data_IF_141234082457
#
_entry.id   IF_141234082457
#
_cell.length_a   1.000
_cell.length_b   1.000
_cell.length_c   1.000
_cell.angle_alpha   90.00
_cell.angle_beta   90.00
_cell.angle_gamma   90.00
#
_symmetry.space_group_name_H-M   'P 1'
#
loop_
_entity.id
_entity.type
_entity.pdbx_description
1 polymer ?
#
# COMPACT_ATOMS: atom_id res chain seq x y z
N UNK A 1 -16.32 -12.67 -16.06
CA UNK A 1 -15.96 -12.57 -16.86
C UNK A 1 -14.97 -11.99 -17.30
N UNK A 2 -13.55 -12.89 -17.83
CA UNK A 2 -12.31 -12.19 -18.16
C UNK A 2 -12.39 -11.45 -18.77
N UNK A 3 -12.43 -10.34 -18.85
CA UNK A 3 -11.70 -9.06 -19.66
C UNK A 3 -10.34 -9.09 -20.14
N UNK A 4 -10.86 -9.94 -21.80
CA UNK A 4 -9.77 -9.67 -22.45
C UNK A 4 -9.02 -8.66 -22.31
N UNK A 5 -7.39 -8.25 -21.73
CA UNK A 5 -6.33 -7.20 -21.80
C UNK A 5 -6.19 -7.34 -23.02
N UNK A 6 -5.74 -6.12 -23.65
CA UNK A 6 -4.83 -6.10 -24.98
C UNK A 6 -3.44 -6.16 -24.68
N UNK A 7 -3.15 -7.19 -25.31
CA UNK A 7 -1.36 -7.88 -25.12
C UNK A 7 -0.33 -6.59 -24.73
N UNK A 8 -0.32 -7.16 -23.68
CA UNK A 8 1.38 -7.02 -23.06
C UNK A 8 2.08 -6.31 -22.90
N UNK A 9 1.53 -4.54 -21.97
CA UNK A 9 2.87 -3.72 -21.26
C UNK A 9 3.52 -4.20 -20.05
N UNK A 10 3.01 -6.03 -19.79
CA UNK A 10 3.51 -6.54 -18.35
C UNK A 10 3.12 -8.08 -18.62
N UNK A 11 3.47 -8.69 -19.58
CA UNK A 11 3.91 -9.82 -20.05
C UNK A 11 3.67 -11.26 -19.03
N UNK A 12 2.60 -11.95 -18.44
CA UNK A 12 2.50 -12.89 -17.51
C UNK A 12 2.15 -12.00 -16.60
N UNK A 13 1.19 -11.43 -16.53
CA UNK A 13 0.40 -10.60 -15.06
C UNK A 13 -1.17 -10.98 -15.63
N UNK A 14 -1.74 -11.83 -15.11
CA UNK A 14 -2.88 -11.78 -14.99
C UNK A 14 -3.67 -10.66 -14.27
N UNK A 15 -5.39 -10.46 -14.79
CA UNK A 15 -5.81 -9.32 -14.36
C UNK A 15 -7.11 -10.01 -13.99
N UNK A 16 -7.78 -9.45 -12.84
CA UNK A 16 -9.01 -9.61 -12.09
C UNK A 16 -9.60 -8.50 -12.40
N UNK A 17 -10.88 -8.81 -11.92
CA UNK A 17 -11.97 -8.00 -11.34
C UNK A 17 -12.93 -8.75 -10.06
N UNK A 18 -12.77 -8.03 -9.20
CA UNK A 18 -13.40 -8.86 -7.89
C UNK A 18 -14.30 -8.08 -7.47
N UNK A 19 -15.43 -8.35 -6.57
CA UNK A 19 -16.45 -7.27 -6.45
C UNK A 19 -16.10 -7.37 -4.39
N UNK A 20 -15.70 -5.94 -4.15
CA UNK A 20 -15.34 -5.88 -2.82
C UNK A 20 -16.86 -5.10 -1.85
N UNK A 21 -15.78 -4.56 -1.12
CA UNK A 21 -17.27 -3.93 -0.03
C UNK A 21 -18.33 -2.81 -1.00
N UNK A 22 -19.36 -2.76 -0.17
CA UNK A 22 -20.67 -2.01 -0.68
C UNK A 22 -20.46 -2.24 -2.52
N UNK A 23 -19.76 -3.08 -3.09
CA UNK A 23 -20.33 -3.89 -4.33
C UNK A 23 -19.37 -2.99 -4.84
N UNK A 24 -17.73 -2.29 -4.84
CA UNK A 24 -17.07 -1.80 -5.60
C UNK A 24 -16.61 -2.71 -6.21
N UNK A 25 -16.24 -2.60 -7.40
CA UNK A 25 -15.57 -3.21 -8.26
C UNK A 25 -14.02 -3.18 -7.99
N UNK A 26 -13.35 -3.84 -7.71
CA UNK A 26 -11.75 -4.27 -7.29
C UNK A 26 -11.04 -4.50 -8.59
N UNK A 27 -9.79 -3.83 -9.35
CA UNK A 27 -8.83 -3.89 -9.79
C UNK A 27 -7.92 -4.88 -9.29
N UNK A 28 -7.53 -6.49 -9.63
CA UNK A 28 -6.36 -6.80 -9.01
C UNK A 28 -5.35 -7.82 -10.19
N UNK A 29 -4.45 -7.74 -10.13
CA UNK A 29 -3.38 -8.00 -10.52
C UNK A 29 -2.54 -9.47 -10.01
N UNK A 30 -2.04 -10.26 -10.18
CA UNK A 30 -1.57 -11.60 -10.18
C UNK A 30 -0.55 -11.96 -11.08
N UNK A 31 0.21 -13.02 -10.27
CA UNK A 31 1.70 -13.35 -11.09
C UNK A 31 2.27 -14.57 -10.26
N UNK A 32 3.47 -14.84 -10.57
CA UNK A 32 4.29 -15.95 -9.65
C UNK A 32 4.16 -17.14 -10.11
N UNK A 33 4.31 -17.70 -9.05
CA UNK A 33 4.18 -19.30 -8.42
C UNK A 33 3.00 -19.60 -7.41
N UNK A 34 1.95 -20.18 -8.75
CA UNK A 34 0.63 -20.38 -8.35
C UNK A 34 0.22 -21.25 -6.98
N UNK A 35 1.11 -21.96 -6.59
CA UNK A 35 1.78 -22.80 -5.88
C UNK A 35 2.01 -22.61 -4.49
N UNK A 36 2.62 -21.16 -4.77
CA UNK A 36 3.39 -20.61 -3.67
C UNK A 36 2.48 -20.08 -2.42
N UNK A 37 3.60 -19.44 -1.61
CA UNK A 37 2.61 -18.67 -0.48
C UNK A 37 1.95 -17.44 -1.14
N UNK A 38 0.73 -17.13 -1.04
CA UNK A 38 0.55 -15.33 -1.62
C UNK A 38 1.09 -14.52 -0.83
N UNK A 39 1.33 -13.67 -1.47
CA UNK A 39 1.78 -12.09 -0.84
C UNK A 39 1.28 -11.36 -1.61
N UNK A 40 0.19 -10.44 -0.62
CA UNK A 40 -0.55 -9.54 -0.76
C UNK A 40 -0.49 -8.35 -0.85
N UNK A 41 -0.06 -7.38 -1.57
CA UNK A 41 0.45 -5.91 -1.79
C UNK A 41 -0.24 -5.00 -2.08
N UNK A 42 -0.59 -4.19 -0.65
CA UNK A 42 -1.51 -2.97 -1.27
C UNK A 42 -0.37 -1.68 -1.09
N UNK A 43 -0.99 -0.73 -1.81
CA UNK A 43 -0.03 0.88 -2.41
C UNK A 43 -0.09 1.24 -1.61
N UNK A 44 0.05 2.65 -1.16
CA UNK A 44 -0.17 3.95 -0.77
C UNK A 44 -1.26 4.89 -1.17
N UNK A 45 -1.09 6.06 -0.58
CA UNK A 45 -2.10 6.86 -0.97
C UNK A 45 -1.72 7.73 -2.35
N UNK A 46 -2.78 7.50 -3.47
CA UNK A 46 -3.15 8.21 -4.23
C UNK A 46 -2.08 7.40 -5.62
N UNK A 47 -1.71 6.57 -5.12
CA UNK A 47 -1.14 5.03 -6.03
C UNK A 47 -1.90 3.79 -6.51
N UNK A 48 -1.35 3.17 -7.10
CA UNK A 48 -1.75 2.05 -7.55
C UNK A 48 -0.92 0.91 -7.60
N UNK A 49 -1.79 -0.52 -8.14
CA UNK A 49 -0.78 -1.84 -7.87
C UNK A 49 0.41 -1.47 -8.41
N UNK A 50 0.98 -0.49 -9.88
CA UNK A 50 2.16 0.06 -10.85
C UNK A 50 3.42 0.17 -9.69
N UNK A 51 2.77 0.59 -8.51
CA UNK A 51 3.99 1.39 -7.38
C UNK A 51 4.67 -0.32 -7.42
N UNK A 52 3.89 -1.57 -6.88
CA UNK A 52 4.68 -2.86 -6.86
C UNK A 52 5.21 -3.57 -8.08
N UNK A 53 5.23 -3.06 -9.21
CA UNK A 53 5.75 -3.37 -10.42
C UNK A 53 7.22 -4.12 -10.22
N UNK A 54 8.51 -3.21 -9.74
CA UNK A 54 9.16 -4.38 -9.44
C UNK A 54 9.42 -5.76 -8.59
N UNK A 55 8.55 -5.72 -7.83
CA UNK A 55 8.28 -6.58 -7.00
C UNK A 55 7.32 -8.05 -7.63
N UNK A 56 6.37 -7.22 -8.20
CA UNK A 56 5.33 -8.37 -9.45
C UNK A 56 6.46 -8.76 -10.40
N UNK A 57 7.70 -8.21 -10.96
CA UNK A 57 8.40 -8.67 -11.84
C UNK A 57 9.76 -9.21 -11.21
N UNK A 58 9.99 -9.44 -10.06
CA UNK A 58 11.18 -9.52 -9.49
C UNK A 58 11.19 -11.47 -9.46
N UNK A 59 12.84 -12.27 -8.98
CA UNK A 59 12.66 -13.43 -8.49
C UNK A 59 11.54 -13.86 -7.63
N UNK A 60 10.85 -12.98 -6.84
CA UNK A 60 10.02 -13.37 -5.55
C UNK A 60 8.72 -14.45 -6.12
N UNK A 61 8.42 -13.82 -7.74
CA UNK A 61 7.57 -14.49 -8.66
C UNK A 61 7.97 -16.46 -8.71
N UNK A 62 9.01 -16.68 -8.72
CA UNK A 62 9.56 -17.66 -8.52
C UNK A 62 9.15 -18.73 -7.53
N UNK A 63 8.80 -18.10 -6.66
CA UNK A 63 8.57 -18.90 -4.98
C UNK A 63 7.23 -18.93 -4.73
N UNK A 64 6.70 -17.15 -4.41
CA UNK A 64 5.61 -16.76 -4.04
C UNK A 64 4.51 -16.47 -5.12
N UNK A 65 2.95 -16.45 -4.70
CA UNK A 65 1.88 -16.39 -5.38
C UNK A 65 1.99 -14.56 -5.32
N UNK A 66 2.13 -13.54 -6.24
CA UNK A 66 2.33 -12.48 -6.42
C UNK A 66 1.30 -12.07 -6.56
N UNK A 67 0.18 -11.22 -5.49
CA UNK A 67 -0.49 -10.34 -5.59
C UNK A 67 -0.99 -8.63 -5.52
N UNK A 68 -1.58 -8.29 -6.47
CA UNK A 68 -1.70 -6.61 -5.70
C UNK A 68 -2.97 -5.77 -6.41
N UNK A 69 -3.24 -5.30 -5.81
CA UNK A 69 -5.05 -4.39 -6.09
C UNK A 69 -4.61 -3.19 -6.08
N UNK A 70 -5.84 -2.54 -7.16
CA UNK A 70 -5.73 -1.50 -6.50
C UNK A 70 -6.92 -1.09 -5.69
N UNK A 71 -6.59 -0.43 -5.03
CA UNK A 71 -7.44 -0.11 -4.09
C UNK A 71 -8.83 1.12 -4.34
N UNK A 72 -9.83 0.92 -3.53
CA UNK A 72 -10.96 1.40 -3.96
C UNK A 72 -10.68 2.98 -4.27
N UNK A 73 -11.50 3.62 -5.35
CA UNK A 73 -10.61 4.92 -5.55
C UNK A 73 -9.49 4.92 -6.12
N UNK A 74 -8.89 4.00 -6.46
CA UNK A 74 -7.30 4.14 -7.35
C UNK A 74 -7.83 3.76 -8.81
N UNK A 75 -6.71 3.80 -9.56
CA UNK A 75 -6.22 2.89 -10.91
C UNK A 75 -7.56 2.48 -11.45
N UNK A 76 -7.40 1.02 -11.77
CA UNK A 76 -9.10 0.75 -12.49
C UNK A 76 -9.75 0.08 -11.75
N UNK A 77 -9.75 0.15 -10.48
CA UNK A 77 -10.79 -0.15 -9.54
C UNK A 77 -11.60 0.95 -9.85
N UNK A 78 -13.33 0.18 -9.10
CA UNK A 78 -13.97 1.81 -9.31
C UNK A 78 -14.04 2.65 -8.11
N UNK A 79 -14.32 4.10 -8.02
CA UNK A 79 -14.55 5.33 -7.65
C UNK A 79 -15.50 5.40 -7.14
N UNK A 80 -16.14 5.19 -6.23
CA UNK A 80 -17.73 5.28 -5.40
C UNK A 80 -17.69 6.59 -4.81
N UNK A 81 -18.76 7.46 -5.05
CA UNK A 81 -18.79 9.37 -4.75
C UNK A 81 -18.72 9.27 -3.65
N UNK A 82 -19.17 8.03 -2.39
CA UNK A 82 -19.10 7.79 -0.73
C UNK A 82 -18.26 6.59 -0.52
N UNK A 83 -18.31 6.48 0.63
CA UNK A 83 -17.71 5.53 1.83
C UNK A 83 -16.45 5.22 1.95
N UNK A 84 -15.82 6.35 1.70
CA UNK A 84 -14.21 6.35 2.27
C UNK A 84 -14.03 5.93 3.55
N UNK A 85 -14.98 6.95 4.43
CA UNK A 85 -14.66 6.77 5.91
C UNK A 85 -15.21 5.76 6.52
N UNK A 86 -16.02 5.13 5.94
CA UNK A 86 -16.01 3.62 6.34
C UNK A 86 -15.14 1.88 6.79
N UNK A 87 -14.34 2.27 7.69
CA UNK A 87 -13.54 0.89 7.67
C UNK A 87 -13.93 -0.66 7.51
N UNK A 88 -15.59 -1.04 7.81
CA UNK A 88 -15.93 -1.79 7.21
C UNK A 88 -15.98 -2.29 5.77
N UNK A 89 -15.65 -1.14 4.95
CA UNK A 89 -15.83 -0.89 3.33
C UNK A 89 -14.23 -1.71 2.87
N UNK A 90 -13.58 -1.18 3.47
CA UNK A 90 -11.72 -1.32 3.27
C UNK A 90 -11.47 -2.64 3.90
N UNK A 91 -12.17 -3.55 4.68
CA UNK A 91 -11.94 -4.60 5.41
C UNK A 91 -12.90 -5.49 4.24
N UNK A 92 -13.77 -5.56 4.15
CA UNK A 92 -14.40 -6.32 3.00
C UNK A 92 -14.03 -5.88 1.47
N UNK A 93 -13.16 -5.51 1.11
CA UNK A 93 -12.37 -5.28 -0.12
C UNK A 93 -11.23 -6.17 0.19
N UNK A 94 -10.66 -6.27 1.18
CA UNK A 94 -9.41 -7.18 1.16
C UNK A 94 -9.80 -8.57 1.62
N UNK A 95 -10.99 -8.72 2.13
CA UNK A 95 -12.11 -9.80 2.63
C UNK A 95 -11.94 -10.24 0.70
N UNK A 96 -12.92 -9.74 0.47
CA UNK A 96 -13.33 -10.54 -1.14
C UNK A 96 -12.10 -10.88 -1.69
N UNK A 97 -10.74 -9.60 -2.11
CA UNK A 97 -9.66 -10.41 -2.69
C UNK A 97 -9.20 -11.72 -2.47
N UNK A 98 -9.02 -11.77 -0.74
CA UNK A 98 -8.46 -12.89 -0.73
C UNK A 98 -9.62 -14.37 -0.96
N UNK A 99 -10.69 -14.27 -0.36
CA UNK A 99 -11.29 -15.27 -1.07
C UNK A 99 -11.57 -15.47 -2.41
N UNK A 100 -12.01 -14.71 -3.20
CA UNK A 100 -12.42 -14.88 -5.03
C UNK A 100 -11.12 -15.35 -5.59
N UNK A 101 -9.69 -14.82 -4.60
CA UNK A 101 -8.64 -15.54 -5.59
C UNK A 101 -8.12 -16.70 -5.05
N UNK A 102 -9.33 -17.23 -3.52
CA UNK A 102 -9.12 -18.14 -2.71
C UNK A 102 -7.07 -17.98 -2.14
N UNK A 103 -7.12 -17.30 -1.41
CA UNK A 103 -5.67 -16.95 -0.67
C UNK A 103 -6.10 -17.31 0.35
N UNK A 104 -5.32 -18.64 0.52
CA UNK A 104 -4.91 -19.53 1.96
C UNK A 104 -3.69 -18.81 2.56
N UNK A 105 -3.87 -18.49 3.69
CA UNK A 105 -2.99 -18.07 4.85
C UNK A 105 -1.88 -16.89 4.13
N UNK A 106 -2.61 -15.84 3.27
CA UNK A 106 -1.87 -14.60 2.52
C UNK A 106 -0.59 -14.21 4.00
N UNK A 107 0.55 -13.17 3.33
CA UNK A 107 1.21 -12.32 3.60
C UNK A 107 0.83 -11.20 3.62
N UNK A 108 -0.25 -10.33 4.24
CA UNK A 108 -0.29 -8.87 3.86
C UNK A 108 0.48 -8.30 3.55
N UNK A 109 0.98 -7.18 2.55
CA UNK A 109 2.09 -6.15 2.87
C UNK A 109 1.42 -4.74 2.39
N UNK A 110 1.55 -3.47 3.11
CA UNK A 110 0.90 -2.25 3.22
C UNK A 110 1.81 -1.32 2.84
N UNK A 111 1.51 -0.89 2.00
CA UNK A 111 2.66 0.92 2.01
C UNK A 111 2.19 2.05 2.37
N UNK A 112 2.52 2.56 3.59
CA UNK A 112 1.91 3.60 3.52
C UNK A 112 0.50 3.85 3.94
N UNK A 113 -0.49 4.46 3.17
CA UNK A 113 -1.88 4.24 3.61
C UNK A 113 -2.50 2.71 3.16
N UNK A 114 -1.63 2.12 2.38
CA UNK A 114 -2.11 0.57 2.80
C UNK A 114 -1.94 -0.20 3.90
N UNK A 115 -1.00 0.65 4.88
CA UNK A 115 -1.63 -0.08 6.32
C UNK A 115 -2.42 0.31 6.96
N UNK A 116 -2.70 1.15 6.80
CA UNK A 116 -4.12 1.17 7.02
C UNK A 116 -5.50 0.57 7.00
N UNK A 117 -5.28 0.33 5.37
CA UNK A 117 -6.08 -1.01 4.93
C UNK A 117 -5.83 -2.16 5.45
N UNK A 118 -4.59 -3.27 5.75
CA UNK A 118 -4.58 -3.90 6.74
C UNK A 118 -4.87 -3.94 8.07
N UNK A 119 -4.82 -2.83 8.50
CA UNK A 119 -5.28 -2.80 9.84
C UNK A 119 -7.27 -2.85 10.02
N UNK A 120 -7.86 -1.42 9.08
CA UNK A 120 -9.11 -2.18 9.08
C UNK A 120 -9.34 -3.58 8.51
N UNK A 121 -8.77 -4.30 7.95
CA UNK A 121 -9.27 -5.71 7.82
C UNK A 121 -8.78 -6.37 9.21
N UNK A 122 -7.68 -6.15 9.63
CA UNK A 122 -7.71 -7.23 10.50
C UNK A 122 -8.34 -6.53 11.87
N UNK A 123 -9.02 -5.28 12.19
CA UNK A 123 -10.19 -4.59 13.17
C UNK A 123 -11.05 -5.46 12.62
N UNK A 124 -11.79 -5.44 11.24
CA UNK A 124 -13.20 -5.96 11.03
C UNK A 124 -13.10 -7.81 11.15
N UNK A 125 -11.77 -8.51 10.70
CA UNK A 125 -11.92 -9.96 10.53
C UNK A 125 -11.11 -10.63 11.66
N UNK A 126 -10.21 -10.12 11.90
CA UNK A 126 -9.32 -10.32 13.19
C UNK A 126 -8.37 -11.12 11.93
N UNK A 127 -7.25 -11.72 12.37
CA UNK A 127 -5.62 -12.03 12.12
C UNK A 127 -5.61 -13.82 11.77
N UNK A 128 -6.77 -14.75 12.36
CA UNK A 128 -6.53 -15.74 11.71
C UNK A 128 -6.34 -16.36 10.20
N UNK A 129 -7.05 -15.49 9.57
CA UNK A 129 -7.01 -15.80 7.96
C UNK A 129 -5.56 -15.66 7.40
N UNK A 130 -4.71 -15.02 7.94
CA UNK A 130 -3.26 -14.23 7.48
C UNK A 130 -2.35 -15.24 8.12
N UNK A 131 -1.01 -14.95 7.26
CA UNK A 131 0.08 -15.60 8.26
C UNK A 131 0.77 -14.71 8.24
N UNK A 132 0.87 -13.41 8.10
CA UNK A 132 1.86 -12.48 8.68
C UNK A 132 1.58 -11.07 7.90
N UNK A 133 1.66 -10.28 8.60
CA UNK A 133 1.60 -8.46 7.94
C UNK A 133 3.01 -8.13 7.53
N UNK A 134 3.20 -6.73 6.94
CA UNK A 134 4.53 -6.16 6.73
C UNK A 134 4.11 -4.85 6.54
N UNK A 135 4.59 -3.79 7.36
CA UNK A 135 4.10 -2.53 7.18
C UNK A 135 5.38 -1.97 6.73
N UNK A 136 5.14 -1.05 5.78
CA UNK A 136 6.16 -0.46 4.85
C UNK A 136 6.30 0.95 4.77
N UNK A 137 7.12 1.83 5.86
CA UNK A 137 6.20 2.86 5.52
C UNK A 137 5.28 3.64 5.93
N UNK A 138 4.79 3.16 7.25
CA UNK A 138 3.28 2.77 7.21
C UNK A 138 3.16 3.76 8.08
N UNK A 139 1.59 3.79 8.38
CA UNK A 139 1.01 4.46 9.61
C UNK A 139 0.00 3.60 10.04
N UNK A 140 -0.77 3.86 11.23
CA UNK A 140 -1.23 3.51 11.82
C UNK A 140 -3.29 4.65 12.09
N UNK A 141 -2.80 6.19 11.40
CA UNK A 141 -3.66 6.64 12.01
C UNK A 141 -3.64 7.61 11.01
N UNK A 142 -5.29 8.35 11.08
CA UNK A 142 -5.64 9.52 10.33
C UNK A 142 -6.45 10.13 11.48
N UNK A 143 -6.42 11.57 10.59
CA UNK A 143 -7.32 12.40 10.82
C UNK A 143 -7.49 13.01 12.09
N UNK A 144 -6.30 12.95 12.89
CA UNK A 144 -5.93 13.10 14.49
C UNK A 144 -4.57 14.16 14.20
N UNK A 145 -4.44 15.22 15.59
CA UNK A 145 -3.58 15.80 15.63
C UNK A 145 -2.60 14.70 15.40
N UNK A 146 -2.33 13.78 15.91
CA UNK A 146 -0.76 12.75 16.40
C UNK A 146 -0.92 12.67 15.05
N UNK A 147 -1.68 12.19 13.84
CA UNK A 147 -1.41 11.44 12.48
C UNK A 147 -0.86 12.56 11.79
N UNK A 148 -1.35 13.52 11.91
CA UNK A 148 -0.61 15.23 11.25
C UNK A 148 0.74 14.78 11.74
N UNK A 149 1.17 14.98 13.01
CA UNK A 149 2.62 14.90 13.98
C UNK A 149 3.76 13.71 13.16
N UNK A 150 2.53 12.74 12.59
CA UNK A 150 3.69 11.75 12.22
C UNK A 150 4.23 12.08 10.43
N UNK A 151 3.52 12.76 9.64
CA UNK A 151 4.43 13.85 8.58
C UNK A 151 5.18 14.11 9.14
N UNK A 152 6.18 15.10 7.96
CA UNK A 152 7.21 15.77 7.76
C UNK A 152 6.53 16.79 7.38
N UNK A 153 7.22 18.02 7.77
CA UNK A 153 6.42 19.07 7.43
C UNK A 153 6.49 19.46 5.57
N UNK A 154 7.37 18.67 5.06
CA UNK A 154 7.79 18.60 3.94
C UNK A 154 6.54 18.04 2.95
N UNK A 155 6.04 17.10 3.41
CA UNK A 155 4.70 16.60 3.04
C UNK A 155 3.36 17.53 3.61
N UNK A 156 3.66 17.95 4.63
CA UNK A 156 2.30 18.91 5.38
C UNK A 156 2.19 19.98 3.75
N UNK A 157 3.43 20.58 3.20
CA UNK A 157 3.38 21.46 2.38
C UNK A 157 3.35 21.44 0.97
N UNK A 158 3.34 20.31 0.66
CA UNK A 158 2.80 19.89 -0.93
C UNK A 158 1.18 19.20 -0.65
N UNK A 159 0.56 18.92 0.72
CA UNK A 159 -0.52 18.12 1.01
C UNK A 159 -1.89 19.18 -0.07
N UNK A 160 -1.99 20.15 0.06
CA UNK A 160 -2.99 20.96 -0.60
C UNK A 160 -2.92 20.72 -1.89
N UNK A 161 -2.02 20.92 -2.93
CA UNK A 161 -1.81 20.45 -4.12
C UNK A 161 -2.56 19.35 -4.36
N UNK A 162 -2.43 18.57 -3.64
CA UNK A 162 -2.95 17.07 -3.78
C UNK A 162 -4.42 16.86 -4.02
N UNK A 163 -5.12 17.70 -3.26
CA UNK A 163 -6.49 17.69 -3.19
C UNK A 163 -7.25 19.12 -4.68
N UNK A 164 -6.21 19.86 -4.91
CA UNK A 164 -6.55 20.54 -6.04
C UNK A 164 -7.32 20.05 -6.91
N UNK A 165 -8.46 20.73 -7.49
CA UNK A 165 -9.25 20.09 -8.60
C UNK A 165 -8.49 21.57 -10.26
N UNK A 166 -7.40 22.46 -9.69
CA UNK A 166 -7.26 22.84 -10.77
C UNK A 166 -6.04 22.48 -11.14
N UNK A 167 -5.67 21.88 -12.47
CA UNK A 167 -4.76 21.03 -13.16
C UNK A 167 -3.29 21.18 -12.92
N UNK A 168 -2.84 22.52 -12.70
CA UNK A 168 -1.71 22.78 -12.84
C UNK A 168 -1.04 22.79 -11.05
N UNK A 169 -2.21 22.80 -10.62
CA UNK A 169 -2.21 23.23 -8.87
C UNK A 169 -2.05 21.31 -8.77
N UNK A 170 -2.85 20.73 -9.23
CA UNK A 170 -2.80 19.36 -8.75
C UNK A 170 -1.39 18.36 -8.94
N UNK A 171 -1.17 19.33 -10.69
CA UNK A 171 0.16 18.42 -11.23
C UNK A 171 1.34 18.52 -10.29
N UNK A 172 1.58 19.92 -9.94
CA UNK A 172 2.55 19.93 -8.83
C UNK A 172 2.68 19.76 -7.36
N UNK A 173 1.40 19.57 -7.19
CA UNK A 173 1.49 18.60 -5.67
C UNK A 173 1.87 17.70 -5.64
N UNK A 174 1.01 16.66 -6.69
CA UNK A 174 1.23 15.71 -6.63
C UNK A 174 3.18 15.15 -7.67
N UNK A 175 3.41 15.69 -7.98
CA UNK A 175 5.02 15.27 -8.63
C UNK A 175 5.61 15.89 -7.04
N UNK A 176 5.62 17.25 -6.53
CA UNK A 176 6.23 17.21 -5.11
C UNK A 176 5.81 15.82 -4.45
N UNK A 177 4.45 15.47 -4.26
CA UNK A 177 3.98 14.24 -3.20
C UNK A 177 5.24 12.83 -3.67
N UNK A 178 5.40 12.70 -5.41
CA UNK A 178 6.10 11.93 -5.62
C UNK A 178 7.35 11.64 -5.59
N UNK A 179 8.14 13.58 -5.81
CA UNK A 179 9.38 13.29 -5.50
C UNK A 179 9.77 12.96 -3.48
N UNK A 180 8.85 13.28 -2.62
CA UNK A 180 9.43 12.79 -1.55
C UNK A 180 9.28 11.52 -1.22
N UNK A 181 8.65 10.55 -2.22
CA UNK A 181 8.70 9.22 -1.53
C UNK A 181 9.84 8.79 -2.00
N UNK A 182 11.24 9.42 -2.59
CA UNK A 182 12.32 9.07 -3.08
C UNK A 182 13.46 10.36 -2.52
N UNK A 183 14.57 9.67 -1.90
CA UNK A 183 15.88 10.10 -1.41
C UNK A 183 16.07 10.73 -2.94
N UNK A 184 16.23 9.83 -4.12
CA UNK A 184 16.98 10.26 -5.39
C UNK A 184 15.74 10.72 -6.63
N UNK A 185 15.18 11.75 -6.79
CA UNK A 185 14.19 12.07 -8.02
C UNK A 185 14.22 10.99 -8.55
N UNK A 186 13.30 9.49 -8.87
CA UNK A 186 13.23 8.84 -10.25
C UNK A 186 13.77 9.65 -11.76
N UNK A 187 13.93 9.12 -12.44
CA UNK A 187 14.02 9.06 -13.98
C UNK A 187 13.00 9.73 -14.90
N UNK A 188 12.98 10.08 -15.19
CA UNK A 188 11.12 10.87 -16.25
C UNK A 188 10.82 9.48 -16.90
N UNK A 189 11.46 8.67 -17.04
CA UNK A 189 10.50 7.21 -17.74
C UNK A 189 10.06 6.27 -16.43
N UNK A 190 10.22 6.57 -15.22
CA UNK A 190 9.68 6.03 -13.61
C UNK A 190 8.49 7.42 -13.37
N UNK A 191 9.37 8.46 -13.08
CA UNK A 191 8.02 9.65 -12.78
C UNK A 191 6.83 10.20 -13.66
N UNK A 192 6.80 9.73 -15.04
CA UNK A 192 5.44 10.29 -15.73
C UNK A 192 4.75 8.84 -15.99
N UNK A 193 4.95 7.64 -15.85
CA UNK A 193 4.21 6.92 -15.59
C UNK A 193 3.61 7.27 -13.88
N UNK A 194 4.39 7.04 -12.89
CA UNK A 194 4.24 7.53 -11.51
C UNK A 194 2.83 8.67 -11.62
N UNK A 195 3.01 9.78 -12.22
CA UNK A 195 2.63 10.75 -11.98
C UNK A 195 1.00 10.69 -12.84
N UNK A 196 1.14 9.32 -13.84
CA UNK A 196 -0.24 9.55 -14.46
C UNK A 196 -0.96 8.55 -13.87
N UNK A 197 -0.59 7.47 -13.14
CA UNK A 197 -1.62 6.74 -12.47
C UNK A 197 -2.10 7.64 -11.11
N UNK A 198 -1.13 8.57 -10.19
CA UNK A 198 -1.85 9.49 -9.23
C UNK A 198 -2.85 10.33 -9.92
N UNK A 199 -2.94 11.01 -10.91
CA UNK A 199 -4.09 11.67 -11.69
C UNK A 199 -5.31 11.15 -11.68
N UNK A 200 -5.01 9.43 -12.13
CA UNK A 200 -6.26 8.54 -11.97
C UNK A 200 -7.03 8.46 -10.85
N UNK A 201 -6.72 9.39 -9.61
CA UNK A 201 -7.05 9.71 -9.02
C UNK A 201 -7.76 10.81 -8.53
N UNK A 202 -9.30 10.99 -8.13
CA UNK A 202 -10.18 12.04 -8.58
C UNK A 202 -9.29 12.80 -7.44
N UNK A 203 -9.27 14.38 -7.29
CA UNK A 203 -9.34 15.42 -6.23
C UNK A 203 -10.43 15.10 -5.19
N UNK A 204 -11.49 14.79 -5.01
CA UNK A 204 -12.39 14.38 -4.07
C UNK A 204 -12.37 13.28 -3.17
N UNK A 205 -11.87 12.32 -3.99
CA UNK A 205 -11.16 10.74 -3.72
C UNK A 205 -9.77 10.92 -2.92
N UNK A 206 -8.83 11.67 -2.97
CA UNK A 206 -7.76 12.07 -2.35
C UNK A 206 -8.22 12.87 -0.79
N UNK A 207 -9.01 13.65 -1.28
CA UNK A 207 -9.32 14.41 -0.12
C UNK A 207 -10.10 13.75 0.92
N UNK A 208 -10.83 12.80 0.85
CA UNK A 208 -11.78 11.92 1.49
C UNK A 208 -11.27 10.54 2.19
N UNK A 209 -9.87 10.07 0.88
CA UNK A 209 -9.23 9.29 1.97
C UNK A 209 -8.18 9.70 3.08
N UNK A 210 -8.15 10.94 2.87
CA UNK A 210 -6.96 11.63 3.98
C UNK A 210 -8.26 12.45 5.33
N UNK A 211 -9.47 12.23 4.94
CA UNK A 211 -9.82 12.95 6.00
C UNK A 211 -10.84 12.03 6.54
N UNK A 212 -10.61 10.61 6.73
CA UNK A 212 -10.77 9.49 7.34
C UNK A 212 -10.39 10.23 8.65
N UNK A 213 -11.20 9.44 9.99
CA UNK A 213 -10.69 9.90 11.17
C UNK A 213 -10.50 8.20 11.78
N UNK A 214 -9.08 7.51 11.59
CA UNK A 214 -9.02 6.35 12.09
C UNK A 214 -7.61 6.11 13.18
N UNK A 215 -7.94 5.39 13.89
CA UNK A 215 -7.07 5.46 15.40
C UNK A 215 -6.30 3.79 15.30
N UNK A 216 -5.64 3.40 14.54
CA UNK A 216 -5.48 1.57 15.16
C UNK A 216 -4.68 1.49 15.90
N UNK A 217 -3.76 2.32 17.04
CA UNK A 217 -2.98 1.79 18.05
C UNK A 217 -3.05 1.01 18.72
N UNK A 218 -4.65 1.12 19.00
CA UNK A 218 -5.27 0.06 20.21
C UNK A 218 -5.48 -1.68 19.54
N UNK A 219 -4.88 -1.31 18.56
CA UNK A 219 -5.13 -2.99 17.46
C UNK A 219 -3.83 -3.38 17.36
N UNK A 220 -2.64 -2.62 17.29
CA UNK A 220 -1.18 -3.17 17.57
C UNK A 220 -0.54 -4.32 18.50
N UNK A 221 -1.08 -3.83 19.97
CA UNK A 221 -0.72 -5.21 20.73
C UNK A 221 -1.36 -6.21 20.74
N UNK A 222 -2.90 -6.51 19.83
CA UNK A 222 -3.37 -7.40 19.61
C UNK A 222 -3.02 -8.44 18.70
N UNK A 223 -2.09 -7.40 18.12
CA UNK A 223 -1.15 -8.65 16.83
C UNK A 223 -0.95 -9.65 17.28
N UNK A 224 -1.08 -10.68 16.74
CA UNK A 224 -0.04 -12.35 17.63
C UNK A 224 0.18 -12.48 15.80
N UNK A 225 0.00 -12.33 14.76
CA UNK A 225 0.78 -12.96 13.98
C UNK A 225 2.26 -12.75 13.63
N UNK A 226 3.01 -13.47 12.92
CA UNK A 226 4.64 -12.59 13.24
C UNK A 226 4.21 -11.38 11.83
N UNK A 227 4.67 -10.33 12.36
CA UNK A 227 4.80 -8.72 11.71
C UNK A 227 6.25 -8.39 11.36
N UNK A 228 6.30 -7.79 10.08
CA UNK A 228 7.77 -7.26 9.34
C UNK A 228 7.20 -5.56 9.63
N UNK A 229 8.28 -4.52 9.61
CA UNK A 229 8.28 -3.18 9.79
C UNK A 229 9.50 -2.82 8.95
N UNK A 230 9.17 -2.77 7.40
CA UNK A 230 10.45 -1.66 6.85
C UNK A 230 10.02 -0.47 6.81
N UNK A 231 11.06 0.51 7.10
CA UNK A 231 11.24 1.99 7.12
C UNK A 231 12.23 2.57 6.60
N UNK A 232 12.26 3.65 6.03
CA UNK A 232 13.74 4.01 5.03
C UNK A 232 14.13 5.17 5.83
N UNK A 233 15.29 4.88 6.53
CA UNK A 233 15.95 6.67 7.65
C UNK A 233 15.75 8.01 7.34
N UNK A 234 15.61 7.57 5.68
CA UNK A 234 15.56 9.34 4.95
C UNK A 234 14.03 9.42 4.44
N UNK A 235 12.98 8.79 4.46
CA UNK A 235 11.49 9.07 4.70
C UNK A 235 11.16 10.32 4.64
N UNK A 236 10.96 11.24 3.66
CA UNK A 236 10.66 12.66 3.49
C UNK A 236 8.69 12.70 3.51
N UNK A 237 7.93 11.73 3.88
CA UNK A 237 6.80 11.77 4.08
C UNK A 237 6.42 11.32 5.45
N UNK A 238 6.69 10.27 5.64
CA UNK A 238 6.14 9.73 7.18
C UNK A 238 7.65 9.99 8.12
N UNK A 239 7.60 10.55 9.07
CA UNK A 239 8.68 10.47 9.80
C UNK A 239 9.47 8.95 10.36
N UNK A 240 10.50 8.86 10.40
CA UNK A 240 10.70 7.65 10.55
C UNK A 240 10.87 7.44 11.99
N UNK A 241 10.41 8.20 13.06
CA UNK A 241 10.24 7.75 14.31
C UNK A 241 8.86 6.96 14.99
N UNK A 242 8.00 7.04 14.32
CA UNK A 242 6.77 6.46 13.64
C UNK A 242 7.15 4.15 14.13
N UNK A 243 8.27 4.50 13.39
CA UNK A 243 9.01 2.72 13.77
C UNK A 243 9.11 2.28 15.33
N UNK A 244 9.30 3.33 16.30
CA UNK A 244 9.24 3.14 17.74
C UNK A 244 8.10 2.95 18.16
N UNK A 245 6.97 3.57 17.78
CA UNK A 245 5.37 3.52 18.22
C UNK A 245 5.01 1.83 17.56
N UNK A 246 5.67 1.39 15.83
CA UNK A 246 5.03 0.21 15.82
C UNK A 246 5.62 -1.06 16.92
N UNK A 247 7.09 -0.64 17.15
CA UNK A 247 7.60 -1.43 17.78
C UNK A 247 7.25 -2.07 19.52
N UNK A 248 6.54 -0.15 19.89
CA UNK A 248 5.74 -0.59 21.31
C UNK A 248 4.83 -1.26 20.99
N UNK A 249 4.36 -0.56 20.37
CA UNK A 249 2.97 -1.52 19.63
C UNK A 249 3.00 -3.44 19.23
N UNK A 250 3.63 -3.40 18.51
CA UNK A 250 4.09 -5.06 18.17
C UNK A 250 5.20 -5.55 18.69
N UNK A 251 5.42 -6.00 19.62
CA UNK A 251 6.75 -6.26 20.20
C UNK A 251 7.75 -7.23 19.69
N UNK A 252 6.81 -8.15 19.03
CA UNK A 252 7.55 -8.82 18.33
C UNK A 252 7.88 -8.95 16.66
N UNK A 253 7.71 -7.90 16.21
CA UNK A 253 8.23 -7.19 14.64
C UNK A 253 9.50 -7.71 14.68
N UNK A 254 9.87 -7.52 13.70
CA UNK A 254 10.85 -7.69 12.78
C UNK A 254 11.00 -6.59 12.15
N UNK A 255 12.19 -5.87 12.59
CA UNK A 255 12.24 -4.50 12.12
C UNK A 255 13.62 -3.98 11.10
N UNK A 256 12.89 -3.67 10.28
CA UNK A 256 13.98 -2.81 9.43
C UNK A 256 14.20 -1.73 9.04
N UNK A 257 15.22 -0.82 9.62
CA UNK A 257 15.39 0.67 8.90
C UNK A 257 16.60 0.88 8.10
N UNK A 258 16.12 0.78 6.51
CA UNK A 258 17.14 1.00 5.45
C UNK A 258 17.71 2.06 5.33
N UNK A 259 19.21 2.20 5.21
CA UNK A 259 19.88 3.49 5.48
C UNK A 259 19.88 3.91 3.57
N UNK A 260 19.72 5.13 4.05
CA UNK A 260 20.03 6.30 2.64
C UNK A 260 18.60 5.71 1.78
N UNK A 261 17.84 5.61 2.42
CA UNK A 261 15.98 5.00 1.69
C UNK A 261 14.94 5.87 2.18
N UNK A 262 13.96 7.04 0.82
CA UNK A 262 12.86 7.12 1.66
C UNK A 262 11.79 6.81 2.04
N UNK A 263 10.69 7.15 1.35
CA UNK A 263 9.18 6.65 1.58
C UNK A 263 9.34 5.32 1.12
N UNK A 264 9.66 4.89 -0.29
CA UNK A 264 9.55 3.80 -0.95
C UNK A 264 10.82 2.65 -1.00
N UNK A 265 11.18 2.45 -0.04
CA UNK A 265 12.41 1.19 -0.13
C UNK A 265 12.05 -0.36 -0.97
N UNK A 266 10.89 -0.57 -1.50
CA UNK A 266 10.64 -1.47 -2.13
C UNK A 266 10.77 -1.03 -3.72
N UNK A 267 11.41 0.30 -3.61
CA UNK A 267 11.42 1.04 -5.36
C UNK A 267 12.93 1.03 -5.27
N UNK A 268 13.44 1.74 -4.11
CA UNK A 268 14.78 2.42 -4.26
C UNK A 268 15.72 1.68 -4.16
N UNK A 269 16.12 0.42 -2.83
CA UNK A 269 16.37 -0.20 -2.62
C UNK A 269 15.55 -2.04 -2.84
N UNK A 270 15.35 -2.06 -3.94
CA UNK A 270 13.87 -3.25 -4.18
C UNK A 270 15.25 -4.84 -4.09
N UNK A 271 16.38 -5.20 -4.43
CA UNK A 271 16.96 -6.31 -3.72
C UNK A 271 17.49 -6.32 -2.14
N UNK A 272 17.51 -5.22 -1.68
CA UNK A 272 17.58 -5.64 0.19
C UNK A 272 15.74 -5.81 0.75
N UNK A 273 14.93 -5.10 -0.18
CA UNK A 273 13.60 -5.04 0.75
C UNK A 273 13.06 -6.39 0.30
N UNK A 274 13.71 -7.36 -1.31
CA UNK A 274 13.23 -8.33 -1.36
C UNK A 274 13.71 -9.25 -0.90
N UNK A 275 15.29 -8.83 -0.55
CA UNK A 275 16.15 -10.16 0.96
C UNK A 275 15.45 -10.48 2.22
N UNK A 276 14.80 -8.92 2.95
CA UNK A 276 14.05 -8.56 4.17
C UNK A 276 12.37 -9.64 3.90
N UNK A 277 12.11 -9.23 2.98
CA UNK A 277 10.49 -9.72 2.54
C UNK A 277 10.83 -11.38 2.79
N UNK A 278 11.72 -11.74 2.05
CA UNK A 278 11.86 -13.79 1.54
C UNK A 278 12.63 -13.91 2.81
N UNK A 279 13.40 -13.19 3.81
CA UNK A 279 13.90 -13.85 4.98
C UNK A 279 12.63 -14.03 6.49
N UNK A 280 11.89 -12.61 6.46
CA UNK A 280 10.39 -12.78 6.88
C UNK A 280 9.64 -14.41 6.55
N UNK A 281 9.28 -14.31 5.55
CA UNK A 281 8.26 -15.50 4.75
C UNK A 281 9.29 -16.38 4.92
N UNK A 282 10.18 -17.10 5.03
CA UNK A 282 10.56 -18.21 5.49
C UNK A 282 10.63 -18.66 6.71
N UNK A 283 10.06 -17.65 7.96
CA UNK A 283 10.17 -17.94 9.23
C UNK A 283 8.99 -18.12 10.09
N UNK A 284 7.71 -18.48 8.54
CA UNK A 284 6.25 -18.28 9.18
C UNK A 284 5.84 -19.79 9.12
#
# INVERSE_FOLDING_TARGET
>A
MLVQNPPGIFPGIEHHMVTGGGGARLHVVETGNSGGRPLVFLHGFSQSWLAWQRQMRSTLADDYRLVALDLRGHGRSDKPAAGYADTALWAEDVAAVLRELMLEQPVLIGWSYGTIVILDYLRVFGEDSVAGIGIVGGITKLGSAEALAALTPEMLDVLPGCFASETEESVRGLTGLLELCFVRRPAPEDLYPMLGYNLTVPPPVRQALLSREVDNDDLLPTIRKPALVVHGDEDAIVRPSVVDQHVAGIAHAQVHVMSGVGHAPFWEDAPTFERHLRAFCEGL
#
